data_IF_147074535444
#
_entry.id   IF_147074535444
#
_cell.length_a   1.000
_cell.length_b   1.000
_cell.length_c   1.000
_cell.angle_alpha   90.00
_cell.angle_beta   90.00
_cell.angle_gamma   90.00
#
_symmetry.space_group_name_H-M   'P 1'
#
loop_
_entity.id
_entity.type
_entity.pdbx_description
1 polymer ?
#
# COMPACT_ATOMS: atom_id res chain seq x y z
N UNK A 1 -3.49 20.30 -16.56
CA UNK A 1 -3.66 18.77 -17.46
C UNK A 1 -2.56 17.87 -17.94
N UNK A 2 -2.05 16.85 -17.78
CA UNK A 2 -2.68 15.64 -16.75
C UNK A 2 -1.39 14.93 -16.55
N UNK A 3 -1.26 14.86 -15.34
CA UNK A 3 -0.41 13.24 -14.74
C UNK A 3 -1.24 12.11 -14.13
N UNK A 4 -1.77 11.78 -15.19
CA UNK A 4 -2.14 10.83 -15.27
C UNK A 4 -0.77 9.82 -14.88
N UNK A 5 -0.46 9.47 -14.39
CA UNK A 5 0.96 8.60 -13.41
C UNK A 5 0.82 7.52 -14.77
N UNK A 6 2.34 6.79 -14.74
CA UNK A 6 3.10 5.85 -15.69
C UNK A 6 1.97 4.80 -15.02
N UNK A 7 1.59 4.33 -14.36
CA UNK A 7 0.74 2.93 -13.70
C UNK A 7 -0.80 3.27 -13.55
N UNK A 8 -1.21 2.15 -14.06
CA UNK A 8 -2.53 1.97 -14.35
C UNK A 8 -3.06 1.32 -12.53
N UNK A 9 -4.07 2.51 -12.46
CA UNK A 9 -4.37 2.67 -11.13
C UNK A 9 -6.11 1.51 -11.04
N UNK A 10 -6.25 0.53 -10.38
CA UNK A 10 -6.47 -0.56 -11.22
C UNK A 10 -7.05 -0.51 -9.27
N UNK A 11 -8.93 -1.60 -9.30
CA UNK A 11 -9.14 -1.69 -7.93
C UNK A 11 -10.76 -2.84 -8.53
N UNK A 12 -10.37 -3.66 -7.74
CA UNK A 12 -11.61 -4.53 -7.63
C UNK A 12 -13.19 -4.13 -6.88
N UNK A 13 -12.57 -3.99 -5.72
CA UNK A 13 -13.87 -2.97 -4.91
C UNK A 13 -13.92 -1.41 -5.46
N UNK A 14 -13.21 -0.76 -6.29
CA UNK A 14 -14.31 0.41 -6.52
C UNK A 14 -13.43 1.50 -5.89
N UNK A 15 -12.24 1.76 -5.55
CA UNK A 15 -11.25 2.61 -4.32
C UNK A 15 -10.88 3.11 -5.55
N UNK A 16 -10.69 4.40 -5.51
CA UNK A 16 -10.06 5.53 -6.26
C UNK A 16 -8.61 5.71 -5.36
N UNK A 17 -7.26 5.61 -6.34
CA UNK A 17 -6.21 5.75 -5.60
C UNK A 17 -5.61 6.57 -6.19
N UNK A 18 -5.95 7.99 -7.23
CA UNK A 18 -5.75 9.42 -7.24
C UNK A 18 -5.17 9.88 -6.05
N UNK A 19 -5.70 10.17 -5.26
CA UNK A 19 -4.92 10.86 -4.31
C UNK A 19 -3.76 9.94 -3.65
N UNK A 20 -3.40 9.17 -3.35
CA UNK A 20 -2.69 8.36 -2.93
C UNK A 20 -1.23 8.30 -4.03
N UNK A 21 -1.92 8.51 -5.42
CA UNK A 21 -0.76 8.96 -6.44
C UNK A 21 -0.42 10.02 -6.28
N UNK A 22 -1.52 10.83 -6.39
CA UNK A 22 -0.93 12.33 -5.92
C UNK A 22 0.38 12.73 -4.95
N UNK A 23 0.05 12.38 -3.44
CA UNK A 23 0.82 12.44 -2.86
C UNK A 23 2.31 11.83 -2.61
N UNK A 24 2.03 10.59 -3.21
CA UNK A 24 3.25 9.93 -3.66
C UNK A 24 4.82 10.61 -4.97
N UNK A 25 3.40 11.14 -5.83
CA UNK A 25 4.01 12.28 -6.80
C UNK A 25 4.69 13.61 -5.83
N UNK A 26 4.20 14.17 -5.22
CA UNK A 26 4.55 14.74 -4.00
C UNK A 26 5.68 14.94 -3.40
N UNK A 27 5.85 13.50 -2.87
CA UNK A 27 6.84 13.25 -1.70
C UNK A 27 6.22 13.05 -0.56
N UNK A 28 5.60 13.92 -0.31
CA UNK A 28 4.87 13.21 1.09
C UNK A 28 4.14 12.22 1.39
N UNK A 29 5.50 11.54 1.99
CA UNK A 29 5.42 9.97 2.29
C UNK A 29 4.57 9.73 3.60
N UNK A 30 4.51 10.46 4.52
CA UNK A 30 3.72 10.91 5.65
C UNK A 30 2.44 10.93 5.17
N UNK A 31 1.66 11.77 4.47
CA UNK A 31 0.48 11.60 3.53
C UNK A 31 -0.03 10.45 3.44
N UNK A 32 0.96 10.20 2.55
CA UNK A 32 0.81 8.84 1.88
C UNK A 32 0.18 7.46 2.62
N UNK A 33 1.58 7.40 3.60
CA UNK A 33 1.42 5.89 4.32
C UNK A 33 -0.39 6.23 5.51
N UNK A 34 -0.60 7.69 5.74
CA UNK A 34 -1.49 7.58 6.45
C UNK A 34 -3.08 7.30 5.59
N UNK A 35 -2.78 7.92 4.04
CA UNK A 35 -3.70 7.65 3.56
C UNK A 35 -4.01 5.91 3.03
N UNK A 36 -2.63 5.20 2.61
CA UNK A 36 -2.52 3.89 2.66
C UNK A 36 -3.52 3.08 3.60
N UNK A 37 -2.85 3.41 4.70
CA UNK A 37 -4.00 2.65 6.05
C UNK A 37 -5.18 2.97 5.94
N UNK A 38 -5.72 4.10 5.64
CA UNK A 38 -7.53 4.90 5.03
C UNK A 38 -7.91 3.89 4.19
N UNK A 39 -7.42 3.70 2.97
CA UNK A 39 -7.53 3.06 1.42
C UNK A 39 -7.97 1.52 1.95
N UNK A 40 -6.61 1.51 3.02
CA UNK A 40 -7.12 -0.49 3.08
C UNK A 40 -8.36 -0.66 4.00
N UNK A 41 -8.12 -0.14 4.78
CA UNK A 41 -9.35 0.18 5.62
C UNK A 41 -10.91 -0.02 4.95
N UNK A 42 -10.69 0.81 3.87
CA UNK A 42 -12.04 1.05 3.02
C UNK A 42 -11.81 -0.34 2.24
N UNK A 43 -11.12 -0.80 1.55
CA UNK A 43 -10.73 -2.28 1.11
C UNK A 43 -11.18 -3.56 1.66
N UNK A 44 -11.28 -3.20 2.94
CA UNK A 44 -11.37 -4.22 3.82
C UNK A 44 -13.11 -4.33 4.43
N UNK A 45 -13.67 -3.27 4.37
CA UNK A 45 -15.27 -2.50 4.48
C UNK A 45 -15.46 -2.40 5.79
N UNK A 46 -16.81 -1.70 5.96
CA UNK A 46 -17.13 -0.49 6.70
C UNK A 46 -16.86 -0.81 7.61
N UNK A 47 -16.59 -1.80 8.99
CA UNK A 47 -16.48 -2.32 9.51
C UNK A 47 -14.89 -1.96 9.93
N UNK A 48 -13.69 -2.13 9.65
CA UNK A 48 -12.32 -1.65 9.17
C UNK A 48 -12.03 -0.69 9.46
N UNK A 49 -13.16 0.69 8.37
CA UNK A 49 -13.04 1.99 8.19
C UNK A 49 -13.34 2.60 9.41
N UNK A 50 -14.81 2.18 10.21
CA UNK A 50 -14.88 2.40 11.75
C UNK A 50 -13.79 2.25 12.75
N UNK A 51 -13.43 1.04 13.06
CA UNK A 51 -12.32 0.82 14.10
C UNK A 51 -10.78 1.12 13.59
N UNK A 52 -10.51 1.45 11.89
CA UNK A 52 -9.27 2.59 11.55
C UNK A 52 -8.05 1.21 11.51
N UNK A 53 -7.88 0.36 12.13
CA UNK A 53 -7.26 -0.80 11.78
C UNK A 53 -7.82 -1.78 11.07
N UNK A 54 -6.49 -3.17 10.85
CA UNK A 54 -6.96 -4.26 10.13
C UNK A 54 -6.76 -5.71 10.94
N UNK A 55 -7.97 -6.63 10.54
CA UNK A 55 -7.22 -7.82 11.18
C UNK A 55 -6.34 -8.50 9.79
N UNK A 56 -5.76 -9.82 10.41
CA UNK A 56 -4.79 -10.22 9.67
C UNK A 56 -6.08 -10.97 8.69
N UNK A 57 -6.79 -11.52 9.41
CA UNK A 57 -7.78 -12.43 8.31
C UNK A 57 -8.80 -11.46 7.16
N UNK A 58 -8.78 -9.87 7.46
CA UNK A 58 -9.31 -9.15 6.39
C UNK A 58 -8.27 -9.27 5.59
N UNK A 59 -7.21 -8.67 5.35
CA UNK A 59 -5.91 -8.98 4.78
C UNK A 59 -5.52 -10.22 4.05
N UNK A 60 -6.08 -11.06 4.46
CA UNK A 60 -6.37 -12.28 3.70
C UNK A 60 -6.93 -12.42 2.28
N UNK A 61 -8.00 -11.98 3.10
CA UNK A 61 -9.18 -11.61 1.90
C UNK A 61 -9.16 -10.22 0.94
N UNK A 62 -7.62 -9.58 0.26
CA UNK A 62 -7.75 -8.53 -0.19
C UNK A 62 -7.75 -9.08 -1.46
N UNK A 63 -8.41 -8.05 -2.20
CA UNK A 63 -8.32 -8.47 -3.52
C UNK A 63 -6.70 -8.12 -4.32
N UNK A 64 -6.02 -9.09 -4.79
CA UNK A 64 -4.78 -9.06 -5.23
C UNK A 64 -4.56 -7.43 -6.06
N UNK A 65 -5.78 -7.36 -6.49
CA UNK A 65 -5.34 -6.04 -7.75
C UNK A 65 -5.12 -4.77 -7.00
N UNK A 66 -5.75 -4.53 -5.50
CA UNK A 66 -5.47 -3.46 -4.75
C UNK A 66 -4.70 -3.50 -4.18
N UNK A 67 -3.77 -4.36 -3.63
CA UNK A 67 -2.47 -4.39 -3.30
C UNK A 67 -1.82 -4.45 -4.02
N UNK A 68 -1.80 -5.03 -5.23
CA UNK A 68 -0.86 -4.51 -6.58
C UNK A 68 -0.74 -2.97 -6.93
N UNK A 69 -2.22 -2.40 -6.62
CA UNK A 69 -1.97 -0.77 -7.29
C UNK A 69 -0.86 -0.26 -6.00
N UNK A 70 -1.29 -0.53 -5.34
CA UNK A 70 -0.81 0.28 -3.65
C UNK A 70 0.66 -0.16 -4.00
N UNK A 71 0.98 -1.21 -3.86
CA UNK A 71 2.50 -1.86 -3.99
C UNK A 71 3.24 -1.21 -5.15
N UNK A 72 2.71 -0.97 -6.57
CA UNK A 72 3.35 -0.41 -7.73
C UNK A 72 3.62 1.58 -7.48
N UNK A 73 1.99 2.01 -7.12
CA UNK A 73 2.50 2.90 -6.39
C UNK A 73 3.72 3.43 -5.42
N UNK A 74 3.90 2.94 -4.43
CA UNK A 74 4.98 3.29 -3.54
C UNK A 74 5.95 2.77 -3.92
N UNK A 75 6.12 1.56 -4.76
CA UNK A 75 7.18 1.44 -5.50
C UNK A 75 7.72 2.46 -6.60
N UNK A 76 7.36 2.65 -7.77
CA UNK A 76 7.45 3.97 -8.61
C UNK A 76 8.17 5.17 -8.08
N UNK A 77 7.38 5.31 -7.02
CA UNK A 77 7.25 7.06 -6.19
C UNK A 77 8.56 7.34 -5.42
N UNK A 78 9.05 5.95 -5.22
CA UNK A 78 10.15 5.71 -4.03
C UNK A 78 11.90 5.57 -4.48
N UNK A 79 11.38 5.60 -5.62
CA UNK A 79 12.72 4.60 -6.21
C UNK A 79 12.87 3.05 -6.51
N UNK A 80 11.98 2.66 -6.08
CA UNK A 80 12.15 0.79 -5.72
C UNK A 80 12.18 1.01 -4.30
N UNK A 81 12.35 1.56 -3.28
CA UNK A 81 12.94 1.87 -2.25
C UNK A 81 11.84 1.45 -0.67
N UNK A 82 10.33 1.51 -1.35
CA UNK A 82 9.43 1.62 -0.49
C UNK A 82 8.20 0.52 -1.33
N UNK A 83 7.39 -0.28 -0.42
CA UNK A 83 6.11 -0.97 -0.38
C UNK A 83 6.00 -2.06 0.21
N UNK A 84 5.36 -3.42 0.13
CA UNK A 84 5.14 -4.24 0.73
C UNK A 84 6.16 -5.63 -0.16
N UNK A 85 6.31 -5.21 -1.03
CA UNK A 85 7.28 -6.36 -1.92
C UNK A 85 8.67 -6.12 -1.67
N UNK A 86 9.16 -4.70 -1.50
CA UNK A 86 10.31 -4.77 -0.45
C UNK A 86 10.35 -5.06 0.80
N UNK A 87 9.70 -4.89 1.82
CA UNK A 87 9.39 -5.09 2.88
C UNK A 87 9.30 -7.04 2.90
N UNK A 88 8.49 -7.56 1.94
CA UNK A 88 8.50 -9.22 1.54
C UNK A 88 10.16 -9.55 1.10
N UNK A 89 10.90 -8.85 0.16
CA UNK A 89 11.75 -9.19 0.00
C UNK A 89 13.17 -9.35 1.10
N UNK A 90 13.10 -7.95 1.68
CA UNK A 90 13.84 -8.07 3.28
C UNK A 90 13.55 -9.48 4.00
N UNK A 91 12.30 -9.13 4.88
CA UNK A 91 12.10 -10.54 5.15
C UNK A 91 12.34 -11.42 4.86
N UNK A 92 12.45 -11.92 3.54
CA UNK A 92 12.33 -13.54 3.15
C UNK A 92 14.31 -13.42 2.89
N UNK A 93 15.08 -12.25 2.80
CA UNK A 93 16.63 -12.02 3.15
C UNK A 93 16.99 -12.36 4.59
N UNK A 94 16.37 -12.13 5.54
CA UNK A 94 16.19 -12.45 6.78
C UNK A 94 15.96 -13.75 7.44
N UNK A 95 15.90 -14.29 6.50
CA UNK A 95 14.95 -16.16 6.65
C UNK A 95 13.94 -16.54 7.63
N UNK A 96 12.51 -14.71 7.16
CA UNK A 96 11.06 -14.58 7.82
C UNK A 96 11.45 -14.82 9.15
N UNK A 97 12.66 -14.26 9.95
CA UNK A 97 13.04 -13.63 11.37
C UNK A 97 12.37 -12.29 11.42
N UNK A 98 11.26 -12.34 12.07
CA UNK A 98 10.96 -10.37 12.20
C UNK A 98 11.57 -10.00 12.84
N UNK A 99 12.45 -10.31 14.05
CA UNK A 99 13.70 -9.50 15.09
C UNK A 99 14.58 -9.33 14.36
N UNK A 100 15.17 -9.69 12.89
CA UNK A 100 16.33 -9.13 11.94
C UNK A 100 15.82 -8.72 11.05
N UNK A 101 14.61 -8.41 11.03
CA UNK A 101 13.64 -7.93 9.92
C UNK A 101 13.61 -5.63 10.56
N UNK A 102 13.37 -5.62 11.48
CA UNK A 102 12.50 -4.55 12.35
C UNK A 102 14.21 -4.08 12.08
N UNK A 103 15.10 -4.15 12.73
CA UNK A 103 16.47 -3.24 12.54
C UNK A 103 17.24 -2.91 11.26
N UNK A 104 16.63 -3.83 9.87
CA UNK A 104 17.17 -3.63 8.99
C UNK A 104 16.33 -2.12 7.96
#
# INVERSE_FOLDING_TARGET
MESQGILPLKSACGISYDSLAQLLVKQDFQAADLLTIQQMCEVAGTQAVRRKWLYFTEVENFPIQDLQTINSLWLAHSQGKFGFSVQRELWLGVGRNWDRLWPK
#
